data_IF_725233038372
#
_entry.id   IF_725233038372
#
_cell.length_a   1.000
_cell.length_b   1.000
_cell.length_c   1.000
_cell.angle_alpha   90.00
_cell.angle_beta   90.00
_cell.angle_gamma   90.00
#
_symmetry.space_group_name_H-M   'P 1'
#
loop_
_entity.id
_entity.type
_entity.pdbx_description
1 polymer ?
#
# COMPACT_ATOMS: atom_id res chain seq x y z
N UNK A 1 31.34 31.77 28.81
CA UNK A 1 31.01 30.49 28.94
C UNK A 1 29.79 29.84 28.81
N UNK A 2 29.85 28.69 27.33
CA UNK A 2 29.15 27.79 27.47
C UNK A 2 27.97 28.32 26.64
N UNK A 3 27.96 28.20 24.66
CA UNK A 3 26.95 27.14 23.85
C UNK A 3 28.01 26.87 23.08
N UNK A 4 28.21 25.08 22.97
CA UNK A 4 28.70 24.47 22.08
C UNK A 4 27.53 23.83 21.66
N UNK A 5 26.87 24.85 20.87
CA UNK A 5 25.90 24.32 20.37
C UNK A 5 26.18 23.41 18.60
N UNK A 6 25.66 22.26 18.68
CA UNK A 6 26.12 21.26 17.09
C UNK A 6 25.95 22.13 15.83
N UNK A 7 26.73 22.17 15.12
CA UNK A 7 26.79 22.68 14.18
C UNK A 7 25.94 21.75 13.10
N UNK A 8 24.81 22.20 13.29
CA UNK A 8 23.73 21.62 12.17
C UNK A 8 24.21 22.15 10.67
N UNK A 9 25.11 21.16 9.54
CA UNK A 9 25.55 21.54 8.72
C UNK A 9 24.64 21.87 8.05
N UNK A 10 24.02 23.10 7.63
CA UNK A 10 22.04 23.08 6.44
C UNK A 10 23.44 22.71 5.44
N UNK A 11 22.32 21.85 5.33
CA UNK A 11 22.58 21.28 3.32
C UNK A 11 21.49 21.28 2.89
N UNK A 12 21.48 22.87 1.89
CA UNK A 12 20.67 22.66 0.74
C UNK A 12 20.62 21.80 -0.03
N UNK A 13 19.18 21.37 0.12
CA UNK A 13 18.62 20.03 -0.64
C UNK A 13 19.05 19.70 -2.40
N UNK A 14 19.28 21.38 -2.93
CA UNK A 14 19.93 20.37 -3.96
C UNK A 14 21.07 19.78 -4.02
N UNK A 15 22.27 20.47 -2.79
CA UNK A 15 23.47 19.78 -2.86
C UNK A 15 23.08 18.82 -2.52
N UNK A 16 22.69 18.11 -1.68
CA UNK A 16 22.21 17.02 -1.29
C UNK A 16 21.30 15.66 -2.33
N UNK A 17 21.04 16.00 -3.19
CA UNK A 17 20.11 15.61 -4.43
C UNK A 17 21.86 15.07 -5.54
N UNK A 18 22.63 15.65 -5.35
CA UNK A 18 23.97 15.53 -6.41
C UNK A 18 24.58 14.67 -5.69
N UNK A 19 24.44 14.14 -4.33
CA UNK A 19 25.43 12.64 -4.49
C UNK A 19 25.05 11.39 -4.68
N UNK A 20 25.93 10.69 -4.66
CA UNK A 20 25.64 9.01 -5.25
C UNK A 20 24.78 8.18 -4.09
N UNK A 21 24.92 8.67 -3.08
CA UNK A 21 24.58 7.66 -2.29
C UNK A 21 23.37 8.58 -1.10
N UNK A 22 22.61 9.39 -1.43
CA UNK A 22 21.42 10.05 -0.59
C UNK A 22 20.72 9.24 -0.19
N UNK A 23 20.54 9.43 0.70
CA UNK A 23 18.88 8.48 1.56
C UNK A 23 17.89 9.56 1.66
N UNK A 24 16.81 8.86 1.92
CA UNK A 24 15.38 9.54 2.04
C UNK A 24 15.41 10.03 3.10
N UNK A 25 16.47 9.63 4.25
CA UNK A 25 15.85 9.74 5.91
C UNK A 25 17.41 11.50 5.95
N UNK A 26 18.30 11.14 5.16
CA UNK A 26 18.56 12.98 4.48
C UNK A 26 17.58 13.95 4.06
N UNK A 27 17.31 13.74 3.05
CA UNK A 27 16.46 14.69 2.41
C UNK A 27 15.03 14.94 3.22
N UNK A 28 14.35 14.20 3.83
CA UNK A 28 13.70 14.52 4.89
C UNK A 28 14.32 15.69 5.96
N UNK A 29 15.52 14.98 6.50
CA UNK A 29 15.79 16.15 7.88
C UNK A 29 16.49 17.32 7.02
N UNK A 30 16.24 17.60 5.87
CA UNK A 30 16.41 19.16 4.80
C UNK A 30 15.68 20.55 5.17
N UNK A 31 16.13 21.38 5.72
CA UNK A 31 15.34 22.51 6.26
C UNK A 31 14.35 23.07 5.24
N UNK A 32 15.18 23.15 3.87
CA UNK A 32 14.11 23.32 2.77
C UNK A 32 13.21 22.76 2.06
N UNK A 33 13.15 21.46 2.53
CA UNK A 33 12.07 20.21 1.90
C UNK A 33 10.46 20.39 1.55
N UNK A 34 10.36 21.11 2.46
CA UNK A 34 9.07 21.50 2.05
C UNK A 34 8.52 22.65 1.07
N UNK A 35 9.63 23.82 1.44
CA UNK A 35 9.93 24.65 0.42
C UNK A 35 9.96 24.16 -1.21
N UNK A 36 11.11 23.50 -1.16
CA UNK A 36 11.06 22.51 -2.46
C UNK A 36 10.11 21.95 -3.31
N UNK A 37 9.71 21.04 -2.56
CA UNK A 37 8.14 20.55 -2.45
C UNK A 37 6.88 21.81 -2.95
N UNK A 38 6.81 22.75 -2.65
CA UNK A 38 5.99 23.96 -3.05
C UNK A 38 6.75 24.60 -4.02
N UNK A 39 7.70 24.44 -4.33
CA UNK A 39 8.53 25.16 -5.40
C UNK A 39 8.90 24.21 -7.12
N UNK A 40 8.40 22.98 -6.81
CA UNK A 40 7.76 22.31 -7.87
C UNK A 40 9.53 21.31 -7.88
N UNK A 41 10.29 21.21 -7.64
CA UNK A 41 11.81 21.26 -7.63
C UNK A 41 12.21 19.97 -8.28
N UNK A 42 12.49 19.68 -9.55
CA UNK A 42 12.34 18.74 -10.57
C UNK A 42 13.53 17.18 -9.98
N UNK A 43 14.59 18.00 -9.55
CA UNK A 43 15.46 16.92 -8.92
C UNK A 43 14.75 16.27 -7.39
N UNK A 44 14.04 16.94 -6.48
CA UNK A 44 13.68 16.23 -5.77
C UNK A 44 12.17 15.40 -5.88
N UNK A 45 11.68 15.60 -6.95
CA UNK A 45 10.27 15.08 -7.13
C UNK A 45 10.84 13.56 -8.19
N UNK A 46 12.17 13.95 -9.11
CA UNK A 46 12.95 12.86 -9.22
C UNK A 46 13.70 11.73 -8.65
N UNK A 47 13.70 12.04 -7.13
CA UNK A 47 14.04 11.31 -6.27
C UNK A 47 13.22 10.52 -5.37
N UNK A 48 11.73 11.30 -4.77
CA UNK A 48 10.72 11.08 -4.56
C UNK A 48 9.91 9.94 -5.17
N UNK A 49 10.08 10.13 -6.69
CA UNK A 49 9.25 9.02 -7.76
C UNK A 49 9.67 7.40 -7.73
N UNK A 50 10.93 7.69 -7.16
CA UNK A 50 11.89 5.91 -6.91
C UNK A 50 10.73 5.39 -5.97
N UNK A 51 10.66 4.16 -7.34
CA UNK A 51 9.75 3.10 -6.11
C UNK A 51 10.68 2.65 -4.52
N UNK A 52 11.52 2.43 -4.85
CA UNK A 52 12.08 2.03 -3.07
C UNK A 52 11.63 3.52 -2.33
N UNK A 53 12.28 4.46 -2.77
CA UNK A 53 11.98 6.03 -2.10
C UNK A 53 10.19 6.13 -1.67
N UNK A 54 9.63 5.90 -2.59
CA UNK A 54 8.23 6.10 -2.28
C UNK A 54 7.97 5.02 -1.59
N UNK A 55 8.03 3.83 -1.61
CA UNK A 55 7.80 2.42 -0.55
C UNK A 55 8.36 2.91 1.30
N UNK A 56 9.70 3.77 0.92
CA UNK A 56 10.07 3.89 2.37
C UNK A 56 9.02 5.09 2.97
N UNK A 57 8.95 6.17 1.98
CA UNK A 57 8.01 7.01 2.52
C UNK A 57 6.47 6.55 2.99
N UNK A 58 5.45 5.50 2.65
CA UNK A 58 4.34 5.01 2.89
C UNK A 58 4.43 3.80 4.26
N UNK A 59 5.92 3.61 3.97
CA UNK A 59 6.37 2.88 5.17
C UNK A 59 6.09 3.74 6.48
N UNK A 60 6.72 4.93 6.78
CA UNK A 60 6.95 5.82 7.49
C UNK A 60 5.60 6.61 7.81
N UNK A 61 5.03 6.48 7.33
CA UNK A 61 3.82 6.54 7.91
C UNK A 61 2.18 6.13 7.98
N UNK A 62 2.66 4.04 7.69
CA UNK A 62 1.67 3.19 8.15
C UNK A 62 2.38 2.40 9.18
N UNK A 63 3.51 2.47 9.33
CA UNK A 63 4.23 1.40 10.42
C UNK A 63 4.91 2.25 11.37
N UNK A 64 4.96 1.28 12.54
CA UNK A 64 5.28 2.39 13.91
C UNK A 64 6.77 1.92 13.88
N UNK A 65 7.26 3.22 14.17
CA UNK A 65 8.67 3.51 14.58
C UNK A 65 9.15 2.50 15.64
N UNK A 66 10.20 1.81 15.95
CA UNK A 66 10.93 0.94 16.28
C UNK A 66 11.02 1.23 17.84
N UNK A 67 10.50 0.92 18.85
CA UNK A 67 10.37 1.63 20.44
C UNK A 67 11.82 2.19 21.08
N UNK A 68 13.08 1.85 20.33
CA UNK A 68 14.05 1.96 20.97
C UNK A 68 14.74 3.63 20.96
N UNK A 69 13.86 4.68 20.59
CA UNK A 69 13.94 5.97 20.17
C UNK A 69 13.25 6.70 20.87
N UNK A 70 13.52 7.64 21.17
CA UNK A 70 12.56 8.52 21.79
C UNK A 70 11.37 9.36 21.09
N UNK A 71 9.86 9.20 21.40
CA UNK A 71 8.97 9.46 20.76
C UNK A 71 8.94 10.40 19.72
N UNK A 72 9.11 11.73 20.53
CA UNK A 72 9.49 12.89 19.79
C UNK A 72 10.08 12.73 18.22
N UNK A 73 11.23 12.50 18.69
CA UNK A 73 12.06 11.96 17.21
C UNK A 73 11.50 10.93 16.53
N UNK A 74 10.89 9.67 16.81
CA UNK A 74 10.23 8.49 16.02
C UNK A 74 9.23 8.95 14.87
N UNK A 75 8.26 9.90 15.82
CA UNK A 75 7.22 10.72 14.52
C UNK A 75 7.82 12.00 13.94
N UNK A 76 8.92 11.83 14.04
CA UNK A 76 9.62 13.38 13.54
C UNK A 76 9.58 13.41 11.59
N UNK A 77 10.23 12.03 11.31
CA UNK A 77 10.26 11.46 9.64
C UNK A 77 9.06 11.37 9.10
N UNK A 78 7.85 10.74 9.88
CA UNK A 78 6.92 10.27 9.79
C UNK A 78 5.50 11.57 9.53
N UNK A 79 5.93 12.31 9.94
CA UNK A 79 5.06 13.97 9.87
C UNK A 79 6.09 14.39 8.68
N UNK A 80 6.47 14.95 8.87
CA UNK A 80 7.40 15.43 7.20
C UNK A 80 7.22 13.95 6.30
N UNK A 81 6.93 13.28 6.06
CA UNK A 81 6.99 11.80 5.11
C UNK A 81 5.21 12.33 4.43
N UNK A 82 4.70 12.59 5.47
CA UNK A 82 3.18 12.93 5.37
C UNK A 82 3.03 14.07 4.60
N UNK A 83 3.85 15.22 5.30
CA UNK A 83 3.73 16.44 4.69
C UNK A 83 4.61 16.55 3.20
N UNK A 84 5.55 15.52 3.29
CA UNK A 84 6.19 15.67 1.51
C UNK A 84 4.68 14.57 0.41
N UNK A 85 4.12 13.79 1.11
CA UNK A 85 3.49 12.93 0.37
C UNK A 85 1.82 13.82 0.12
N UNK A 86 1.31 15.11 0.95
CA UNK A 86 0.63 15.74 1.15
C UNK A 86 0.86 16.65 0.22
N UNK A 87 2.38 17.45 0.15
CA UNK A 87 2.45 18.47 -0.68
C UNK A 87 1.89 18.59 -1.96
N UNK A 88 0.93 18.37 -2.59
CA UNK A 88 0.47 18.08 -4.06
C UNK A 88 1.25 18.20 -5.11
N UNK A 89 2.78 17.80 -5.29
CA UNK A 89 3.55 17.37 -6.07
C UNK A 89 2.62 16.66 -7.11
N UNK A 90 2.10 16.88 -8.19
CA UNK A 90 1.37 16.17 -9.03
C UNK A 90 1.85 14.82 -9.29
N UNK A 91 3.33 14.83 -10.02
CA UNK A 91 3.87 14.01 -10.48
C UNK A 91 3.87 12.83 -8.89
N UNK A 92 3.97 13.05 -8.20
CA UNK A 92 4.40 12.32 -6.69
C UNK A 92 2.81 11.74 -6.59
N UNK A 93 1.94 11.96 -6.86
CA UNK A 93 0.50 11.98 -6.70
C UNK A 93 -0.02 10.79 -7.60
N UNK A 94 0.85 11.03 -8.99
CA UNK A 94 0.25 10.65 -9.95
C UNK A 94 1.17 9.21 -9.91
N UNK A 95 2.33 9.57 -9.83
CA UNK A 95 3.04 7.95 -9.29
C UNK A 95 2.34 6.84 -7.94
N UNK A 96 2.21 7.65 -6.76
CA UNK A 96 1.77 6.90 -5.75
C UNK A 96 -0.17 6.43 -6.75
N UNK A 97 -0.92 7.15 -7.50
CA UNK A 97 -2.29 6.36 -8.05
C UNK A 97 -1.80 5.45 -9.10
N UNK A 98 -0.86 5.17 -9.39
CA UNK A 98 -0.29 4.26 -10.59
C UNK A 98 0.46 2.74 -10.07
N UNK A 99 0.59 3.17 -8.83
CA UNK A 99 1.56 2.30 -7.79
C UNK A 99 1.07 1.08 -7.46
N UNK A 100 0.04 0.12 -8.30
CA UNK A 100 -0.30 -0.88 -7.24
C UNK A 100 0.21 -1.37 -5.79
N UNK A 101 1.37 -1.71 -6.15
CA UNK A 101 2.46 -2.07 -4.84
C UNK A 101 2.23 -1.18 -3.70
N UNK A 102 2.31 0.08 -3.78
CA UNK A 102 2.14 1.11 -3.00
C UNK A 102 0.66 1.29 -2.65
N UNK A 103 0.23 1.83 -3.14
CA UNK A 103 -1.37 1.47 -3.10
C UNK A 103 -1.81 0.35 -2.13
N UNK A 104 -1.49 -0.81 -2.87
CA UNK A 104 -1.74 -1.66 -1.85
C UNK A 104 -1.06 -1.83 -0.36
N UNK A 105 0.47 -1.41 -0.61
CA UNK A 105 1.28 -1.03 1.20
C UNK A 105 0.44 0.17 2.00
N UNK A 106 -0.55 1.63 1.54
CA UNK A 106 -0.99 2.08 1.63
C UNK A 106 -2.19 1.87 2.69
N UNK A 107 -2.83 0.83 1.91
CA UNK A 107 -4.21 0.19 2.32
C UNK A 107 -3.95 -0.86 2.97
N UNK A 108 -3.11 -1.70 3.52
CA UNK A 108 -2.66 -2.52 4.22
C UNK A 108 -2.84 -2.03 5.75
N UNK A 109 -2.60 -1.00 5.91
CA UNK A 109 -1.91 -0.24 7.04
C UNK A 109 -4.12 -0.30 8.12
N UNK A 110 -4.98 -0.25 7.40
CA UNK A 110 -6.51 -0.43 7.98
C UNK A 110 -6.39 -1.84 8.15
N UNK A 111 -5.91 -2.99 8.00
CA UNK A 111 -5.76 -4.45 7.97
C UNK A 111 -5.26 -4.87 9.39
N UNK A 112 -4.45 -3.91 10.12
CA UNK A 112 -4.40 -4.08 11.25
C UNK A 112 -5.22 -4.19 12.52
N UNK A 113 -4.73 -4.84 13.55
CA UNK A 113 -5.84 -4.72 14.50
C UNK A 113 -6.56 -3.30 15.30
N UNK A 114 -7.52 -3.05 15.62
CA UNK A 114 -7.78 -2.00 16.10
C UNK A 114 -7.06 -2.54 17.69
N UNK A 115 -7.00 -1.10 18.27
CA UNK A 115 -6.96 0.68 17.54
C UNK A 115 -5.84 0.93 17.34
N UNK A 116 -6.25 1.45 15.71
CA UNK A 116 -5.04 1.96 15.36
C UNK A 116 -4.49 3.57 16.06
N UNK A 117 -2.79 3.20 15.91
CA UNK A 117 -2.43 4.73 15.94
C UNK A 117 -2.95 5.51 15.49
N UNK A 118 -3.56 6.82 16.74
CA UNK A 118 -4.39 7.73 16.37
C UNK A 118 -3.52 8.55 15.07
N UNK A 119 -2.17 9.04 14.99
CA UNK A 119 -1.24 9.78 14.54
C UNK A 119 -1.03 9.39 13.35
N UNK A 120 -0.84 8.00 13.00
CA UNK A 120 -0.78 7.11 11.92
C UNK A 120 -1.80 7.53 10.78
N UNK A 121 -3.21 6.86 11.40
CA UNK A 121 -4.47 7.09 10.94
C UNK A 121 -4.60 8.65 10.34
N UNK A 122 -4.60 8.92 11.15
CA UNK A 122 -4.44 10.92 10.74
C UNK A 122 -3.33 11.41 9.44
N UNK A 123 -2.08 10.12 9.32
CA UNK A 123 -1.32 10.47 8.31
C UNK A 123 -1.98 9.82 6.65
N UNK A 124 -2.30 8.41 7.05
CA UNK A 124 -3.43 7.54 6.40
C UNK A 124 -4.57 8.36 5.83
N UNK A 125 -5.25 9.04 6.51
CA UNK A 125 -6.42 9.67 6.12
C UNK A 125 -6.26 11.03 5.31
N UNK A 126 -5.08 11.61 5.93
CA UNK A 126 -4.56 12.75 4.72
C UNK A 126 -3.81 12.46 3.55
N UNK A 127 -3.36 11.53 3.40
CA UNK A 127 -2.88 10.58 2.37
C UNK A 127 -3.56 10.40 1.04
N UNK A 128 -4.75 9.17 2.04
CA UNK A 128 -6.12 9.19 0.90
C UNK A 128 -7.15 10.44 0.47
N UNK A 129 -7.26 11.22 1.31
CA UNK A 129 -7.90 12.30 0.98
C UNK A 129 -7.13 13.22 -0.21
N UNK A 130 -5.83 13.43 -0.01
CA UNK A 130 -4.75 13.87 -0.90
C UNK A 130 -5.08 13.15 -2.33
N UNK A 131 -4.93 12.05 -2.30
CA UNK A 131 -5.39 11.49 -3.62
C UNK A 131 -6.57 11.72 -4.63
N UNK A 132 -7.74 12.16 -3.45
CA UNK A 132 -9.17 12.55 -3.81
C UNK A 132 -9.10 13.87 -4.34
N UNK A 133 -8.21 14.73 -3.69
CA UNK A 133 -8.28 16.38 -3.86
C UNK A 133 -7.98 16.49 -4.96
N UNK A 134 -8.59 17.94 -5.53
CA UNK A 134 -8.49 18.31 -6.66
C UNK A 134 -7.57 19.41 -6.36
N UNK A 135 -6.06 19.04 -7.00
CA UNK A 135 -5.25 19.86 -6.99
C UNK A 135 -5.01 21.49 -7.65
N UNK A 136 -4.84 22.55 -6.86
CA UNK A 136 -5.14 23.87 -7.73
C UNK A 136 -4.38 24.06 -9.05
N UNK A 137 -3.27 23.28 -9.19
CA UNK A 137 -2.41 23.32 -10.44
C UNK A 137 -2.92 22.10 -11.28
N UNK A 138 -3.75 21.70 -10.99
CA UNK A 138 -4.22 20.46 -11.72
C UNK A 138 -5.17 20.49 -12.45
N UNK A 139 -5.06 20.10 -13.91
CA UNK A 139 -6.65 19.78 -14.92
C UNK A 139 -7.56 19.28 -14.37
N UNK A 140 -8.64 20.01 -14.74
CA UNK A 140 -10.18 19.08 -14.23
C UNK A 140 -9.99 17.79 -14.76
N UNK A 141 -9.60 17.49 -16.20
CA UNK A 141 -9.34 15.52 -16.76
C UNK A 141 -8.98 14.87 -16.40
N UNK A 142 -7.57 15.84 -15.71
CA UNK A 142 -6.33 14.63 -15.10
C UNK A 142 -6.91 14.45 -13.60
N UNK A 143 -7.76 15.94 -12.90
CA UNK A 143 -8.24 15.36 -11.54
C UNK A 143 -9.27 14.35 -11.79
N UNK A 144 -10.26 13.91 -12.19
CA UNK A 144 -11.04 13.10 -12.45
C UNK A 144 -10.83 11.74 -12.97
N UNK A 145 -9.59 11.68 -13.70
CA UNK A 145 -8.91 10.20 -14.42
C UNK A 145 -8.44 9.39 -12.90
N UNK A 146 -7.57 10.72 -12.23
CA UNK A 146 -7.16 10.25 -10.87
C UNK A 146 -7.83 9.60 -9.87
N UNK A 147 -8.52 10.57 -9.64
CA UNK A 147 -9.69 10.16 -8.66
C UNK A 147 -10.50 8.75 -8.46
N UNK A 148 -11.16 8.63 -10.13
CA UNK A 148 -11.58 7.50 -10.33
C UNK A 148 -10.67 6.31 -10.31
N UNK A 149 -9.63 6.69 -10.69
CA UNK A 149 -8.48 5.06 -10.58
C UNK A 149 -8.67 4.95 -9.40
N UNK A 150 -8.34 6.01 -7.87
CA UNK A 150 -7.95 5.79 -6.82
C UNK A 150 -9.04 5.35 -6.32
N UNK A 151 -10.35 5.64 -6.68
CA UNK A 151 -11.55 4.87 -6.11
C UNK A 151 -12.47 3.42 -6.79
N UNK A 152 -11.45 2.94 -7.90
CA UNK A 152 -11.54 2.06 -8.61
C UNK A 152 -10.62 1.22 -7.61
N UNK A 153 -9.73 1.32 -7.55
CA UNK A 153 -8.52 0.78 -6.94
C UNK A 153 -9.34 0.52 -5.66
N UNK A 154 -10.19 1.38 -4.79
CA UNK A 154 -10.61 0.96 -2.92
C UNK A 154 -11.66 -0.38 -3.39
N UNK A 155 -11.90 0.06 -4.75
CA UNK A 155 -13.62 -0.98 -4.58
C UNK A 155 -12.83 -2.36 -5.27
N UNK A 156 -11.97 -2.45 -6.11
CA UNK A 156 -11.38 -3.69 -6.21
C UNK A 156 -11.06 -4.47 -5.29
N UNK A 157 -10.36 -3.63 -3.90
CA UNK A 157 -10.41 -4.08 -2.38
C UNK A 157 -11.40 -4.98 -1.74
N UNK A 158 -11.91 -5.28 -1.98
CA UNK A 158 -13.26 -6.41 -1.09
C UNK A 158 -13.02 -5.89 0.12
N UNK A 159 -11.59 -6.07 0.81
CA UNK A 159 -11.32 -6.12 2.68
C UNK A 159 -11.55 -4.58 3.00
N UNK A 160 -10.78 -3.50 1.63
CA UNK A 160 -11.11 -1.87 2.17
C UNK A 160 -12.03 -1.62 2.55
N UNK A 161 -12.72 -1.71 2.18
CA UNK A 161 -14.24 -0.91 2.83
C UNK A 161 -15.15 -1.32 4.38
N UNK A 162 -15.04 -2.61 4.27
CA UNK A 162 -15.02 -3.97 6.00
C UNK A 162 -13.83 -2.94 6.68
N UNK A 163 -12.76 -3.31 6.51
CA UNK A 163 -11.74 -2.78 7.36
C UNK A 163 -11.71 -1.36 7.65
N UNK A 164 -11.87 -0.28 6.63
CA UNK A 164 -12.13 0.87 6.87
C UNK A 164 -13.25 1.49 8.03
N UNK A 165 -14.06 0.92 7.70
CA UNK A 165 -15.47 0.66 9.08
C UNK A 165 -14.97 -0.01 10.30
N UNK A 166 -14.00 -1.27 10.65
CA UNK A 166 -13.85 -1.45 11.58
C UNK A 166 -12.79 -0.60 12.79
N UNK A 167 -12.55 0.46 11.67
CA UNK A 167 -11.34 1.43 12.57
C UNK A 167 -12.36 2.90 12.94
N UNK A 168 -13.74 2.87 12.59
CA UNK A 168 -14.64 4.47 12.81
C UNK A 168 -14.46 4.51 13.82
N UNK A 169 -14.14 3.89 14.80
CA UNK A 169 -14.10 4.55 16.03
C UNK A 169 -12.73 5.80 16.15
N UNK A 170 -12.04 5.41 15.23
CA UNK A 170 -10.90 6.43 15.43
C UNK A 170 -11.32 8.01 14.35
N UNK A 171 -10.99 8.85 15.12
CA UNK A 171 -11.35 9.96 14.59
C UNK A 171 -11.04 10.40 13.25
N UNK A 172 -9.85 10.14 12.98
CA UNK A 172 -9.24 10.48 11.27
C UNK A 172 -9.92 9.78 10.24
N UNK A 173 -10.18 8.45 10.85
CA UNK A 173 -11.00 7.75 9.69
C UNK A 173 -12.37 7.99 9.15
N UNK A 174 -12.93 8.15 10.92
CA UNK A 174 -14.59 8.98 10.55
C UNK A 174 -14.55 10.22 9.47
N UNK A 175 -13.46 10.91 9.80
CA UNK A 175 -13.19 12.25 8.72
C UNK A 175 -12.24 11.39 7.45
N UNK A 176 -12.70 10.72 7.12
CA UNK A 176 -12.25 9.91 5.71
C UNK A 176 -13.70 9.42 5.52
N UNK A 177 -14.49 9.01 6.07
CA UNK A 177 -15.90 8.30 5.74
C UNK A 177 -16.50 10.05 5.22
N UNK A 178 -16.65 11.07 6.02
CA UNK A 178 -16.81 12.19 5.68
C UNK A 178 -16.45 12.96 4.43
N UNK A 179 -15.33 12.70 3.79
CA UNK A 179 -14.54 13.02 2.98
C UNK A 179 -15.06 12.68 1.57
N UNK A 180 -15.59 11.06 1.84
CA UNK A 180 -15.89 10.32 0.66
C UNK A 180 -17.66 10.84 0.25
N UNK A 181 -18.20 11.11 1.44
CA UNK A 181 -19.61 11.36 1.28
C UNK A 181 -19.64 12.95 0.73
N UNK A 182 -18.74 13.77 0.84
CA UNK A 182 -18.74 15.03 0.40
C UNK A 182 -17.52 15.51 -1.13
N UNK A 183 -17.39 14.10 -1.74
CA UNK A 183 -17.02 14.27 -3.10
C UNK A 183 -17.82 15.03 -4.05
N UNK A 184 -17.61 15.52 -5.14
CA UNK A 184 -18.41 15.96 -5.98
C UNK A 184 -19.15 14.96 -6.62
N UNK A 185 -20.38 15.41 -6.92
CA UNK A 185 -21.77 14.92 -7.38
C UNK A 185 -21.28 13.48 -8.21
N UNK A 186 -19.76 13.95 -9.13
CA UNK A 186 -19.76 12.97 -10.39
C UNK A 186 -19.36 11.36 -9.97
N UNK A 187 -18.80 11.42 -8.62
CA UNK A 187 -17.98 10.06 -7.85
C UNK A 187 -19.05 9.78 -6.71
N UNK A 188 -20.11 10.83 -5.88
CA UNK A 188 -20.87 10.77 -5.29
C UNK A 188 -21.45 9.61 -5.25
N UNK A 189 -22.23 9.12 -6.24
CA UNK A 189 -22.85 8.26 -6.98
C UNK A 189 -22.21 6.96 -6.80
N UNK A 190 -21.25 6.95 -7.30
CA UNK A 190 -20.26 5.90 -7.36
C UNK A 190 -20.13 5.08 -6.14
N UNK A 191 -19.57 6.40 -5.19
CA UNK A 191 -18.87 5.80 -3.34
C UNK A 191 -20.50 5.75 -3.09
N UNK A 192 -21.92 6.02 -3.22
CA UNK A 192 -22.90 5.71 -2.02
C UNK A 192 -23.76 4.19 -2.87
N UNK A 193 -22.88 3.86 -4.05
CA UNK A 193 -23.30 2.06 -4.44
C UNK A 193 -22.41 1.60 -3.98
N UNK A 194 -21.30 1.73 -3.91
CA UNK A 194 -20.49 1.09 -3.26
C UNK A 194 -20.50 1.05 -1.47
N UNK A 195 -21.00 1.75 -1.17
CA UNK A 195 -21.50 1.77 0.45
C UNK A 195 -22.89 0.81 0.80
N UNK A 196 -23.45 0.69 -0.17
CA UNK A 196 -24.82 0.07 -0.24
C UNK A 196 -24.13 -1.31 -0.54
N UNK A 197 -23.44 -1.72 -1.66
CA UNK A 197 -22.87 -3.22 -1.71
C UNK A 197 -22.69 -3.37 -0.09
N UNK A 198 -22.18 -2.41 0.54
CA UNK A 198 -21.16 -3.63 1.60
C UNK A 198 -22.09 -2.96 2.70
N UNK A 199 -23.69 -2.74 2.54
CA UNK A 199 -24.51 -2.95 3.81
C UNK A 199 -23.89 -1.84 5.13
N UNK A 200 -23.21 -0.46 4.57
CA UNK A 200 -22.64 0.45 5.32
C UNK A 200 -23.54 0.93 6.85
N UNK A 201 -25.00 1.31 5.84
CA UNK A 201 -25.97 2.02 7.54
C UNK A 201 -26.02 0.69 8.56
N UNK A 202 -26.40 -0.80 7.80
CA UNK A 202 -26.39 -1.99 8.69
C UNK A 202 -24.82 -1.97 9.74
N UNK A 203 -24.18 -1.90 8.85
CA UNK A 203 -22.75 -1.91 9.84
C UNK A 203 -22.51 -0.81 10.67
N UNK A 204 -22.72 0.59 10.32
CA UNK A 204 -23.11 1.75 11.20
C UNK A 204 -23.61 1.03 12.43
N UNK A 205 -25.02 1.19 12.11
CA UNK A 205 -25.55 0.69 13.37
C UNK A 205 -24.92 -0.21 14.37
N UNK A 206 -24.72 -1.64 13.79
CA UNK A 206 -24.09 -2.78 14.27
C UNK A 206 -22.82 -1.92 15.12
N UNK A 207 -22.23 -0.95 14.94
CA UNK A 207 -21.18 -0.20 15.33
C UNK A 207 -21.46 0.56 16.65
N UNK A 208 -22.27 1.34 16.34
CA UNK A 208 -23.11 2.13 17.37
C UNK A 208 -23.43 0.91 18.54
N UNK A 209 -24.11 0.11 18.24
CA UNK A 209 -25.04 -0.44 19.10
C UNK A 209 -23.77 -2.00 19.96
N UNK A 210 -22.97 -2.04 19.27
CA UNK A 210 -21.38 -2.84 20.21
C UNK A 210 -21.64 -4.41 19.49
N UNK A 211 -22.28 -4.74 18.24
CA UNK A 211 -22.24 -5.76 18.05
C UNK A 211 -22.07 -6.28 16.61
N UNK A 212 -21.14 -5.23 16.05
CA UNK A 212 -20.24 -5.08 14.43
C UNK A 212 -19.43 -6.40 15.14
N UNK A 213 -19.17 -7.29 13.76
CA UNK A 213 -18.53 -8.14 13.33
C UNK A 213 -17.52 -7.47 12.41
N UNK A 214 -16.37 -7.71 12.15
CA UNK A 214 -15.97 -7.66 10.90
C UNK A 214 -16.05 -8.64 10.00
N UNK A 215 -16.73 -9.46 8.90
CA UNK A 215 -16.63 -10.71 8.63
C UNK A 215 -15.10 -10.90 7.82
N UNK A 216 -14.81 -12.28 8.49
CA UNK A 216 -13.50 -12.79 8.45
C UNK A 216 -13.21 -13.80 6.81
N UNK A 217 -12.97 -12.90 5.76
CA UNK A 217 -13.40 -13.50 4.47
C UNK A 217 -11.92 -14.64 4.88
N UNK A 218 -12.60 -15.60 3.83
CA UNK A 218 -11.54 -17.34 3.85
C UNK A 218 -10.54 -16.53 2.44
N UNK A 219 -9.50 -17.55 3.11
CA UNK A 219 -8.54 -17.13 1.75
C UNK A 219 -9.28 -17.66 0.28
N UNK A 220 -8.72 -17.14 -0.08
CA UNK A 220 -8.80 -17.04 -2.06
C UNK A 220 -8.29 -18.95 -1.95
N UNK A 221 -8.89 -19.56 -2.64
CA UNK A 221 -8.42 -21.04 -3.35
C UNK A 221 -7.58 -20.34 -4.44
N UNK A 222 -6.43 -20.36 -4.30
CA UNK A 222 -5.35 -20.50 -5.33
C UNK A 222 -5.84 -21.68 -6.46
N UNK A 223 -6.43 -21.44 -7.40
CA UNK A 223 -6.49 -22.43 -8.77
C UNK A 223 -5.33 -22.74 -9.10
N UNK A 224 -4.23 -23.50 -8.55
CA UNK A 224 -3.68 -23.96 -8.90
C UNK A 224 -3.55 -25.05 -9.69
N UNK A 225 -3.75 -25.01 -11.15
CA UNK A 225 -4.44 -25.66 -12.28
C UNK A 225 -3.63 -27.39 -12.39
N UNK A 226 -4.27 -28.22 -12.49
CA UNK A 226 -4.29 -29.40 -12.67
C UNK A 226 -3.27 -29.65 -14.08
N UNK A 227 -2.11 -29.49 -14.22
CA UNK A 227 -1.27 -30.38 -15.08
C UNK A 227 -0.65 -31.67 -14.63
N UNK A 228 -1.57 -32.78 -14.25
CA UNK A 228 -0.79 -34.02 -14.12
C UNK A 228 -1.04 -35.01 -15.63
N UNK A 229 -0.06 -34.94 -16.95
CA UNK A 229 0.56 -36.10 -17.49
C UNK A 229 0.62 -36.86 -16.74
N UNK A 230 1.01 -38.11 -16.92
CA UNK A 230 1.45 -39.73 -15.96
C UNK A 230 2.63 -39.60 -16.88
N UNK A 231 3.76 -39.63 -16.14
CA UNK A 231 4.75 -39.84 -16.45
C UNK A 231 5.26 -41.37 -15.84
N UNK A 232 6.02 -42.17 -16.96
CA UNK A 232 6.58 -43.57 -17.51
C UNK A 232 7.01 -44.24 -16.05
N UNK A 233 6.57 -45.50 -15.46
CA UNK A 233 6.80 -46.05 -14.64
C UNK A 233 8.23 -46.58 -15.51
N UNK A 234 9.51 -46.12 -15.19
CA UNK A 234 10.33 -47.24 -15.34
C UNK A 234 10.87 -47.96 -13.75
N UNK A 235 10.81 -49.40 -14.48
CA UNK A 235 11.25 -50.09 -13.45
C UNK A 235 12.16 -51.31 -13.88
N UNK A 236 13.22 -51.29 -13.67
CA UNK A 236 14.11 -52.25 -14.10
C UNK A 236 14.46 -53.72 -13.13
N UNK A 237 14.60 -54.86 -13.63
CA UNK A 237 15.35 -55.48 -13.06
C UNK A 237 14.95 -57.06 -12.47
N UNK A 238 14.67 -58.03 -13.30
CA UNK A 238 14.90 -59.18 -12.51
C UNK A 238 15.80 -59.81 -13.61
N UNK A 239 16.90 -60.32 -13.92
CA UNK A 239 17.24 -61.55 -14.36
C UNK A 239 17.01 -62.93 -14.12
N UNK A 240 16.76 -63.57 -14.81
CA UNK A 240 16.90 -65.37 -14.76
C UNK A 240 17.21 -65.91 -15.76
N UNK A 241 18.27 -66.34 -16.07
CA UNK A 241 19.18 -67.22 -17.30
C UNK A 241 17.86 -67.98 -17.56
N UNK A 242 18.40 -68.60 -18.94
CA UNK A 242 17.41 -69.35 -19.79
C UNK A 242 18.58 -70.85 -19.65
N UNK A 243 17.93 -71.65 -19.17
CA UNK A 243 18.74 -73.32 -18.98
C UNK A 243 18.41 -74.68 -20.26
N UNK A 244 19.45 -75.22 -20.47
CA UNK A 244 19.59 -75.50 -22.06
C UNK A 244 19.17 -77.01 -21.48
N UNK A 245 18.33 -77.89 -22.74
CA UNK A 245 17.83 -79.36 -23.12
C UNK A 245 17.10 -79.72 -23.57
N UNK A 246 16.93 -79.72 -25.04
CA UNK A 246 17.80 -80.97 -25.99
C UNK A 246 16.33 -82.40 -25.88
N UNK A 247 16.21 -82.71 -26.85
CA UNK A 247 15.36 -83.52 -26.90
C UNK A 247 14.20 -83.95 -27.73
N UNK A 248 14.10 -84.12 -29.32
CA UNK A 248 13.63 -85.36 -30.20
C UNK A 248 12.37 -85.22 -30.28
N UNK A 249 12.12 -85.56 -31.53
CA UNK A 249 11.45 -86.60 -32.50
C UNK A 249 9.91 -86.82 -32.29
N UNK A 250 9.23 -86.93 -33.31
CA UNK A 250 8.09 -87.79 -33.95
C UNK A 250 6.44 -87.37 -33.52
N UNK A 251 5.92 -87.16 -34.51
CA UNK A 251 5.68 -87.86 -35.83
C UNK A 251 4.35 -88.03 -36.28
N UNK A 252 3.19 -87.93 -37.16
CA UNK A 252 2.09 -88.58 -37.68
C UNK A 252 1.09 -87.65 -37.24
N UNK A 253 -0.06 -87.79 -37.98
CA UNK A 253 -0.55 -88.00 -39.14
C UNK A 253 -2.03 -86.69 -39.04
#
# INVERSE_FOLDING_TARGET
MFWSGNYIVVRELNFLLKEENVTLTQVLEADDILQECKADNKALIQFLTKPEVLAELITLITEEPPKNVELASQYRHANIACEVLTSHLSMLSDRLSMDATQMNRLCDFINKDPPLNPLLASYFSKTVEMLLERSPKQDCYLYHIVCLRVLDFFKSRRDFLPNLLRHMCTSAIADTFKYFIRLDDLFKKSVMEWFEEHQFLECLIQIVCGTYVAEDQAPLESHEKADHEPSEKTEAAEERKPDTGAGEKQGNL
#
